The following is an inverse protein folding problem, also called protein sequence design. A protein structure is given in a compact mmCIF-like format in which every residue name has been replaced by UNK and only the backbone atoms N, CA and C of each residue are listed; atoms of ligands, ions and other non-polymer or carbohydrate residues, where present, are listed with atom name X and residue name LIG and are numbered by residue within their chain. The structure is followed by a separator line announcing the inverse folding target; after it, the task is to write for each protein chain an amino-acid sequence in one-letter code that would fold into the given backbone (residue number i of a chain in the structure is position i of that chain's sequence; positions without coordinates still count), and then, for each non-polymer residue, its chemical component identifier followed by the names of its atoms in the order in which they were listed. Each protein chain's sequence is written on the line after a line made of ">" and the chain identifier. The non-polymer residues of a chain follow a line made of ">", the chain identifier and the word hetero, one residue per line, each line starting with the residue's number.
data_IF_160434229500
#
_entry.id   IF_160434229500
#
_cell.length_a   1.000
_cell.length_b   1.000
_cell.length_c   1.000
_cell.angle_alpha   90.00
_cell.angle_beta   90.00
_cell.angle_gamma   90.00
#
_symmetry.space_group_name_H-M   'P 1'
#
loop_
_entity.id
_entity.type
_entity.pdbx_description
1 polymer ?
#
# COMPACT_ATOMS: atom_id res chain seq x y z
N UNK A 1 -8.81 -1.63 -19.89
CA UNK A 1 -8.02 -1.59 -20.80
C UNK A 1 -6.40 -2.63 -20.02
N UNK A 2 -6.71 -4.23 -20.57
CA UNK A 2 -5.39 -4.69 -19.79
C UNK A 2 -4.60 -5.26 -21.12
N UNK A 3 -3.50 -4.46 -21.49
CA UNK A 3 -2.65 -5.47 -22.92
C UNK A 3 -2.13 -6.80 -22.64
N UNK A 4 -2.02 -7.15 -21.04
CA UNK A 4 -1.06 -8.21 -20.72
C UNK A 4 -2.21 -8.41 -19.69
N UNK A 5 -2.66 -10.05 -19.47
CA UNK A 5 -3.50 -11.29 -18.56
C UNK A 5 -2.00 -11.33 -17.54
N UNK A 6 -1.34 -10.22 -16.83
CA UNK A 6 -0.41 -10.29 -15.57
C UNK A 6 -0.57 -9.96 -14.51
N UNK A 7 -1.06 -10.72 -13.61
CA UNK A 7 -1.25 -10.42 -12.26
C UNK A 7 -0.42 -9.23 -11.69
N UNK A 8 -0.75 -8.25 -10.92
CA UNK A 8 -0.01 -6.91 -10.24
C UNK A 8 1.14 -7.08 -9.96
N UNK A 9 1.84 -8.64 -9.12
CA UNK A 9 2.89 -8.29 -8.51
C UNK A 9 3.90 -8.73 -9.75
N UNK A 10 3.19 -9.56 -10.72
CA UNK A 10 3.73 -9.96 -11.64
C UNK A 10 4.67 -9.47 -12.59
N UNK A 11 3.35 -7.77 -12.56
CA UNK A 11 3.57 -6.54 -13.68
C UNK A 11 5.04 -5.94 -12.44
N UNK A 12 4.75 -5.79 -11.40
CA UNK A 12 5.75 -5.20 -10.67
C UNK A 12 7.00 -6.23 -11.00
N UNK A 13 6.89 -7.42 -10.84
CA UNK A 13 8.61 -7.92 -10.99
C UNK A 13 9.34 -7.56 -12.09
N UNK A 14 8.10 -7.71 -13.31
CA UNK A 14 8.46 -7.75 -15.21
C UNK A 14 9.30 -5.93 -14.90
N UNK A 15 8.41 -4.62 -14.66
CA UNK A 15 9.35 -3.55 -14.26
C UNK A 15 10.08 -3.15 -13.64
N UNK A 16 10.75 -4.22 -12.48
CA UNK A 16 12.01 -3.99 -11.50
C UNK A 16 12.87 -2.98 -11.97
N UNK A 17 12.79 -1.98 -11.03
CA UNK A 17 14.55 -1.04 -11.14
C UNK A 17 14.11 -0.18 -12.06
N UNK A 18 12.47 0.26 -12.96
CA UNK A 18 12.45 1.10 -13.44
C UNK A 18 11.13 1.83 -13.09
N UNK A 19 10.10 1.27 -12.73
CA UNK A 19 8.75 1.73 -12.03
C UNK A 19 8.33 1.33 -11.04
N UNK A 20 9.48 0.10 -10.44
CA UNK A 20 8.68 -0.69 -9.18
C UNK A 20 10.36 -0.80 -8.90
N UNK A 21 9.78 -1.10 -7.27
CA UNK A 21 11.83 -1.40 -6.66
C UNK A 21 10.77 -2.67 -5.89
N UNK A 22 11.63 -3.57 -5.16
CA UNK A 22 11.29 -4.33 -4.08
C UNK A 22 11.79 -3.59 -2.74
N UNK A 23 10.88 -3.58 -1.88
CA UNK A 23 10.96 -3.50 -0.60
C UNK A 23 10.96 -4.19 0.30
N UNK A 24 12.11 -3.80 1.86
CA UNK A 24 11.82 -4.96 2.57
C UNK A 24 10.55 -4.52 3.42
N UNK A 25 9.90 -5.71 3.91
CA UNK A 25 8.09 -5.13 4.31
C UNK A 25 8.16 -4.36 5.70
N UNK A 26 9.63 -4.23 6.47
CA UNK A 26 9.54 -3.06 7.29
C UNK A 26 9.43 -2.02 7.00
N UNK A 27 9.43 -1.97 5.49
CA UNK A 27 9.50 -0.24 5.10
C UNK A 27 8.03 -0.27 5.04
N UNK A 28 7.25 -1.36 4.81
CA UNK A 28 6.10 -0.86 4.59
C UNK A 28 5.01 -0.31 6.06
N UNK A 29 5.83 -0.58 7.06
CA UNK A 29 5.13 -0.66 8.36
C UNK A 29 5.69 0.27 8.62
N UNK A 30 6.66 1.04 8.47
CA UNK A 30 7.33 2.20 8.78
C UNK A 30 6.59 2.92 8.21
N UNK A 31 6.02 3.26 6.91
CA UNK A 31 5.07 3.80 6.07
C UNK A 31 3.81 4.24 6.21
N UNK A 32 3.12 3.09 6.95
CA UNK A 32 1.84 3.15 7.75
C UNK A 32 2.17 3.99 9.09
N UNK A 33 2.80 3.92 9.83
CA UNK A 33 3.58 4.82 10.51
C UNK A 33 3.81 5.92 10.04
N UNK A 34 4.51 6.33 9.20
CA UNK A 34 4.80 7.34 8.77
C UNK A 34 3.25 8.26 8.31
N UNK A 35 2.70 7.63 7.84
CA UNK A 35 1.07 8.34 7.35
C UNK A 35 0.67 8.71 8.00
N UNK A 36 0.71 8.30 9.79
CA UNK A 36 -0.01 9.32 10.57
C UNK A 36 0.65 11.04 11.26
N UNK A 37 2.07 11.26 10.70
CA UNK A 37 2.41 12.66 10.66
C UNK A 37 2.25 13.29 9.77
N UNK A 38 1.45 12.86 8.47
CA UNK A 38 1.29 13.90 7.12
C UNK A 38 -0.01 14.70 7.49
N UNK A 39 0.22 15.22 7.15
CA UNK A 39 -0.94 17.11 7.20
C UNK A 39 -1.85 16.58 6.05
N UNK A 40 -1.86 16.04 4.88
CA UNK A 40 -2.72 15.82 4.39
C UNK A 40 -3.25 14.58 4.38
N UNK A 41 -4.31 14.45 3.55
CA UNK A 41 -5.06 13.05 3.61
C UNK A 41 -4.47 11.49 2.74
N UNK A 42 -4.09 10.85 3.06
CA UNK A 42 -3.23 9.77 2.65
C UNK A 42 -4.41 8.85 1.72
N UNK A 43 -4.41 8.22 0.84
CA UNK A 43 -5.10 7.17 0.07
C UNK A 43 -4.52 6.00 0.72
N UNK A 44 -4.84 4.73 0.95
CA UNK A 44 -4.93 3.69 1.31
C UNK A 44 -6.21 3.03 0.71
N UNK A 45 -5.66 1.61 0.00
CA UNK A 45 -6.28 0.73 -0.87
C UNK A 45 -6.48 -0.43 -0.16
N UNK A 46 -7.52 -1.16 0.50
CA UNK A 46 -7.71 -2.10 0.93
C UNK A 46 -8.21 -3.29 -0.14
N UNK A 47 -7.50 -4.59 -0.42
CA UNK A 47 -7.87 -5.48 -1.18
C UNK A 47 -8.63 -6.75 -0.86
N UNK A 48 -9.36 -7.32 -1.17
CA UNK A 48 -9.67 -8.76 -0.47
C UNK A 48 -10.50 -9.23 -1.76
N UNK A 49 -11.39 -10.35 -0.80
CA UNK A 49 -11.96 -11.38 -2.25
C UNK A 49 -13.16 -10.88 -2.50
N UNK A 50 -13.96 -9.97 -1.84
CA UNK A 50 -15.07 -9.23 -2.36
C UNK A 50 -14.86 -8.61 -2.98
N UNK A 51 -14.16 -7.54 -3.49
CA UNK A 51 -13.70 -6.40 -4.04
C UNK A 51 -12.30 -5.10 -3.41
N UNK A 52 -12.30 -4.25 -4.10
CA UNK A 52 -11.13 -3.09 -3.02
C UNK A 52 -12.37 -1.79 -2.50
N UNK A 53 -11.49 -1.54 -1.11
CA UNK A 53 -12.00 -0.43 -0.50
C UNK A 53 -10.74 1.01 -0.49
N UNK A 54 -11.08 2.06 -1.47
CA UNK A 54 -10.40 2.84 -1.35
C UNK A 54 -10.93 4.33 -0.62
N UNK A 55 -10.00 4.71 0.60
CA UNK A 55 -9.76 5.64 1.14
C UNK A 55 -9.30 6.98 1.30
N UNK A 56 -8.99 7.60 1.53
CA UNK A 56 -8.29 8.94 1.76
C UNK A 56 -8.93 9.62 2.84
N UNK A 57 -8.20 9.57 4.14
CA UNK A 57 -7.93 9.85 5.45
C UNK A 57 -6.95 10.29 5.93
N UNK A 58 -6.76 11.32 6.74
CA UNK A 58 -6.16 11.62 7.48
C UNK A 58 -6.09 10.87 8.78
N UNK A 59 -4.90 10.04 8.50
CA UNK A 59 -5.00 8.78 9.65
C UNK A 59 -3.81 9.41 11.07
N UNK A 60 -4.45 8.81 12.66
CA UNK A 60 -3.50 9.92 13.29
C UNK A 60 -2.74 8.80 14.00
N UNK A 61 -3.33 7.58 14.38
CA UNK A 61 -2.68 6.41 14.99
C UNK A 61 -1.98 5.70 14.16
N UNK A 62 -1.23 4.61 14.38
CA UNK A 62 -0.60 3.31 14.07
C UNK A 62 -0.39 2.51 14.90
N UNK A 63 -0.69 1.64 15.18
CA UNK A 63 -0.41 0.30 16.54
C UNK A 63 0.07 -1.07 15.94
N UNK A 64 0.86 -1.47 16.24
CA UNK A 64 1.36 -2.45 15.71
C UNK A 64 1.45 -3.41 17.55
N UNK A 65 -0.19 -4.35 17.50
CA UNK A 65 -0.46 -4.76 17.90
C UNK A 65 0.00 -6.43 18.52
N UNK A 66 -0.58 -6.90 19.46
CA UNK A 66 -0.46 -8.52 19.41
C UNK A 66 -0.39 -8.87 18.04
N UNK A 67 -0.20 -10.70 18.26
CA UNK A 67 -0.37 -11.36 17.32
C UNK A 67 -0.24 -11.10 15.24
N UNK A 68 0.30 -9.80 15.26
CA UNK A 68 0.78 -9.35 14.08
C UNK A 68 0.18 -8.33 13.49
N UNK A 69 -0.73 -8.19 14.44
CA UNK A 69 -1.89 -7.11 13.67
C UNK A 69 -1.30 -5.57 13.56
N UNK A 70 -1.44 -5.12 12.26
CA UNK A 70 -0.84 -3.84 12.24
C UNK A 70 -2.59 -2.71 11.87
N UNK A 71 -2.24 -1.75 12.60
CA UNK A 71 -3.51 -1.17 12.56
C UNK A 71 -3.63 0.23 12.20
N UNK A 72 -3.98 0.79 11.41
CA UNK A 72 -4.18 2.15 11.21
C UNK A 72 -5.38 2.86 10.68
N UNK A 73 -5.19 4.62 12.14
CA UNK A 73 -6.96 4.64 12.55
C UNK A 73 -7.05 5.97 11.99
N UNK A 74 -7.71 6.54 11.32
CA UNK A 74 -8.73 7.79 11.56
C UNK A 74 -9.85 8.11 12.14
N UNK A 75 -10.51 9.40 12.14
CA UNK A 75 -11.83 9.39 12.93
C UNK A 75 -13.25 8.65 12.88
N UNK A 76 -12.86 8.13 11.70
CA UNK A 76 -14.10 7.48 11.01
C UNK A 76 -13.59 6.15 10.56
N UNK A 77 -12.65 5.59 10.40
CA UNK A 77 -11.69 4.26 9.80
C UNK A 77 -10.99 3.44 10.33
N UNK A 78 -11.30 2.51 10.48
CA UNK A 78 -9.71 2.00 11.02
C UNK A 78 -9.19 0.39 10.03
N UNK A 79 -8.47 0.55 9.33
CA UNK A 79 -7.69 -0.51 8.52
C UNK A 79 -6.60 -1.42 9.35
N UNK A 80 -7.08 -2.30 9.50
CA UNK A 80 -6.46 -3.68 9.94
C UNK A 80 -5.94 -4.76 9.10
N UNK A 81 -4.22 -5.20 9.24
CA UNK A 81 -3.83 -6.01 8.66
C UNK A 81 -2.69 -6.82 9.31
N UNK A 82 -2.90 -8.20 8.78
CA UNK A 82 -2.02 -9.56 9.45
C UNK A 82 -0.40 -9.07 8.85
N UNK A 83 0.22 -8.20 9.56
CA UNK A 83 2.10 -8.29 9.28
C UNK A 83 2.60 -9.84 8.71
N UNK A 84 2.34 -11.13 9.86
CA UNK A 84 2.54 -11.92 8.76
C UNK A 84 1.82 -12.66 7.67
N UNK A 85 1.31 -12.39 7.16
CA UNK A 85 0.57 -12.60 5.77
C UNK A 85 1.52 -11.73 4.72
N UNK A 86 2.15 -10.80 4.69
CA UNK A 86 3.13 -9.58 4.28
C UNK A 86 3.79 -10.76 3.63
N UNK A 87 4.34 -11.00 2.57
CA UNK A 87 4.96 -11.57 1.89
C UNK A 87 6.00 -10.67 0.85
N UNK A 88 5.42 -10.32 0.22
CA UNK A 88 6.43 -9.00 -1.10
C UNK A 88 5.50 -7.19 -0.52
N UNK A 89 6.73 -6.33 -0.78
CA UNK A 89 6.32 -5.27 -0.91
C UNK A 89 6.93 -4.36 -2.05
N UNK A 90 6.23 -3.31 -2.78
CA UNK A 90 6.65 -2.96 -4.31
C UNK A 90 6.72 -1.28 -3.53
N UNK A 91 7.56 -0.59 -3.96
CA UNK A 91 7.07 0.42 -4.44
C UNK A 91 7.37 0.93 -5.32
N UNK A 92 5.90 1.45 -6.44
CA UNK A 92 5.57 1.55 -7.50
C UNK A 92 5.54 2.85 -7.93
N UNK A 93 6.11 3.55 -8.87
CA UNK A 93 6.06 4.75 -9.44
C UNK A 93 5.41 4.76 -10.78
N UNK A 94 3.77 5.34 -11.20
CA UNK A 94 3.13 5.81 -11.93
C UNK A 94 2.92 7.05 -12.73
N UNK A 95 2.86 7.29 -13.84
CA UNK A 95 2.32 8.55 -14.49
C UNK A 95 0.88 8.39 -13.92
N UNK A 96 0.32 9.70 -13.23
CA UNK A 96 -1.14 10.36 -12.98
C UNK A 96 -1.32 11.81 -13.31
N UNK A 97 -2.52 11.83 -13.13
CA UNK A 97 -2.96 13.41 -13.50
C UNK A 97 -1.65 14.19 -13.55
N UNK A 98 -1.54 14.88 -12.16
CA UNK A 98 -1.11 15.38 -11.80
C UNK A 98 0.61 15.11 -11.47
N UNK A 99 0.87 14.08 -12.68
CA UNK A 99 2.28 14.34 -12.61
C UNK A 99 3.19 12.66 -12.12
N UNK A 100 4.20 12.45 -11.74
CA UNK A 100 4.69 10.92 -10.89
C UNK A 100 3.76 10.59 -9.58
N UNK A 101 3.02 9.58 -9.48
CA UNK A 101 2.38 8.89 -8.30
C UNK A 101 3.13 8.18 -7.45
N UNK A 102 3.49 8.18 -6.54
CA UNK A 102 4.27 7.16 -5.80
C UNK A 102 3.15 5.91 -4.79
N UNK A 103 3.17 4.73 -5.14
CA UNK A 103 2.73 3.95 -3.60
C UNK A 103 3.22 3.27 -3.55
N UNK A 104 3.38 2.42 -2.08
CA UNK A 104 3.81 1.22 -1.52
C UNK A 104 2.53 0.35 -1.91
N UNK A 105 2.94 -1.02 -2.34
CA UNK A 105 2.20 -2.08 -2.41
C UNK A 105 2.54 -3.14 -1.61
N UNK A 106 1.59 -3.71 -0.74
CA UNK A 106 1.74 -5.23 -0.41
C UNK A 106 0.80 -6.40 -0.37
N UNK A 107 1.62 -7.62 -0.75
CA UNK A 107 1.49 -8.17 -1.42
C UNK A 107 1.37 -9.97 -0.22
N UNK A 108 0.36 -10.87 -0.63
CA UNK A 108 0.42 -12.01 -0.07
C UNK A 108 1.76 -13.19 -0.38
N UNK A 109 1.64 -14.49 0.04
CA UNK A 109 1.82 -15.18 -0.66
C UNK A 109 1.87 -16.00 -1.52
N UNK A 110 0.55 -15.72 -1.76
CA UNK A 110 -0.63 -15.99 -3.35
C UNK A 110 -0.23 -15.42 -4.07
N UNK A 111 0.28 -14.03 -3.80
CA UNK A 111 0.73 -12.64 -5.13
C UNK A 111 -0.79 -11.94 -5.49
N UNK A 112 -1.60 -12.07 -4.38
CA UNK A 112 -2.48 -11.47 -4.16
C UNK A 112 -2.24 -9.53 -3.46
N UNK A 113 -3.03 -8.65 -4.01
CA UNK A 113 -2.56 -7.59 -3.18
C UNK A 113 -3.92 -7.29 -1.88
N UNK A 114 -2.53 -7.02 -0.84
CA UNK A 114 -3.39 -7.08 0.90
C UNK A 114 -3.96 -5.56 0.72
N UNK A 115 -2.65 -4.39 0.58
CA UNK A 115 -2.95 -2.72 0.88
C UNK A 115 -2.01 -2.34 -0.04
N UNK A 116 -2.82 -0.94 -0.49
CA UNK A 116 -1.83 -0.11 -1.22
C UNK A 116 -1.62 1.47 -0.01
N UNK A 117 -0.52 2.17 -0.38
CA UNK A 117 -0.63 3.03 0.22
C UNK A 117 -0.17 3.98 -0.49
N UNK A 118 -0.70 5.42 -0.97
CA UNK A 118 -0.10 6.38 -1.73
C UNK A 118 0.82 7.24 -0.69
N UNK A 119 1.84 7.28 -1.31
CA UNK A 119 3.10 8.18 -1.19
C UNK A 119 2.89 9.42 -1.58
N UNK A 120 2.40 10.64 -1.05
CA UNK A 120 1.80 11.93 -1.19
C UNK A 120 2.56 12.64 -2.31
N UNK A 121 1.40 12.42 -3.07
CA UNK A 121 1.27 13.28 -4.62
C UNK A 121 1.92 14.62 -4.31
N UNK A 122 3.07 14.84 -5.13
CA UNK A 122 3.94 16.46 -4.71
C UNK A 122 2.99 17.07 -5.64
N UNK A 123 1.83 17.81 -4.82
CA UNK A 123 1.37 19.55 -4.97
C UNK A 123 2.23 19.99 -5.71
#
# INVERSE_FOLDING_TARGET
>A
MSHHRLRRVEANRAVAGHFSTALPRERFVMALAGACRRTQPTRASLIHAGGAHHHRARFKHFHQGRCNALRLESDHLTLSLDSSALHEVWQVVRPGPDGLATSLEAFDASGEMMLALDLAERG
#
